data_IF_453970012785
#
_entry.id   IF_453970012785
#
_cell.length_a   1.000
_cell.length_b   1.000
_cell.length_c   1.000
_cell.angle_alpha   90.00
_cell.angle_beta   90.00
_cell.angle_gamma   90.00
#
_symmetry.space_group_name_H-M   'P 1'
#
loop_
_entity.id
_entity.type
_entity.pdbx_description
1 polymer ?
#
# COMPACT_ATOMS: atom_id res chain seq x y z
N UNK A 1 -7.47 12.43 32.46
CA UNK A 1 -8.08 13.83 30.52
C UNK A 1 -7.17 14.81 30.30
N UNK A 2 -6.74 14.74 28.85
CA UNK A 2 -5.81 16.05 28.57
C UNK A 2 -6.98 16.68 27.65
N UNK A 3 -7.32 18.00 28.02
CA UNK A 3 -8.16 18.86 27.38
C UNK A 3 -7.31 18.82 25.51
N UNK A 4 -7.99 18.25 25.32
CA UNK A 4 -7.79 18.63 23.58
C UNK A 4 -7.39 20.24 23.20
N UNK A 5 -6.31 20.82 22.76
CA UNK A 5 -6.64 22.00 22.12
C UNK A 5 -7.48 22.39 21.33
N UNK A 6 -8.38 23.46 20.90
CA UNK A 6 -8.75 23.82 19.98
C UNK A 6 -7.82 23.51 17.90
N UNK A 7 -6.70 23.51 18.64
CA UNK A 7 -5.92 23.18 17.24
C UNK A 7 -6.28 21.60 16.60
N UNK A 8 -6.59 20.86 17.71
CA UNK A 8 -6.39 19.24 17.67
C UNK A 8 -7.92 19.04 16.86
N UNK A 9 -8.93 19.84 17.58
CA UNK A 9 -10.36 19.48 17.51
C UNK A 9 -9.91 20.45 16.15
N UNK A 10 -9.80 21.31 15.31
CA UNK A 10 -9.56 21.87 14.30
C UNK A 10 -9.18 21.11 13.27
N UNK A 11 -8.34 20.49 13.55
CA UNK A 11 -7.42 18.97 12.70
C UNK A 11 -7.97 17.62 12.48
N UNK A 12 -8.82 17.61 13.68
CA UNK A 12 -9.78 16.42 13.34
C UNK A 12 -10.80 16.32 12.32
N UNK A 13 -11.90 17.62 12.70
CA UNK A 13 -12.83 17.62 11.68
C UNK A 13 -12.62 18.34 10.09
N UNK A 14 -11.29 18.63 10.27
CA UNK A 14 -10.72 19.14 8.36
C UNK A 14 -10.35 17.31 8.25
N UNK A 15 -10.12 16.60 8.74
CA UNK A 15 -9.52 15.25 8.23
C UNK A 15 -10.64 14.68 7.97
N UNK A 16 -11.70 14.85 9.37
CA UNK A 16 -13.34 13.92 8.78
C UNK A 16 -13.95 14.51 7.68
N UNK A 17 -13.56 15.84 7.85
CA UNK A 17 -14.37 16.32 6.40
C UNK A 17 -13.52 15.56 5.09
N UNK A 18 -12.16 15.86 4.62
CA UNK A 18 -11.45 15.14 3.49
C UNK A 18 -11.82 13.89 3.15
N UNK A 19 -11.75 13.00 4.48
CA UNK A 19 -12.06 11.80 4.38
C UNK A 19 -13.36 11.69 3.50
N UNK A 20 -14.48 12.25 4.29
CA UNK A 20 -16.03 12.41 3.53
C UNK A 20 -16.33 12.52 2.23
N UNK A 21 -15.50 13.78 1.76
CA UNK A 21 -15.09 14.38 0.21
C UNK A 21 -14.38 13.22 -0.22
N UNK A 22 -13.32 12.11 -0.13
CA UNK A 22 -12.58 11.46 -0.90
C UNK A 22 -13.55 10.12 -0.97
N UNK A 23 -14.25 9.56 -0.02
CA UNK A 23 -15.02 8.50 0.23
C UNK A 23 -16.21 8.95 -0.80
N UNK A 24 -16.94 10.05 -0.80
CA UNK A 24 -18.07 10.10 -1.97
C UNK A 24 -17.75 10.49 -3.42
N UNK A 25 -16.48 10.81 -3.80
CA UNK A 25 -15.97 11.74 -4.86
C UNK A 25 -16.59 12.93 -4.72
N UNK A 26 -18.02 13.54 -4.55
CA UNK A 26 -18.15 15.34 -4.85
C UNK A 26 -19.86 14.96 -3.69
N UNK A 27 -19.38 15.63 -2.86
CA UNK A 27 -20.46 16.32 -2.12
C UNK A 27 -20.58 17.85 -2.05
N UNK A 28 -21.79 17.94 -2.04
CA UNK A 28 -22.39 19.84 -0.81
C UNK A 28 -22.11 20.07 0.43
N UNK A 29 -21.51 20.85 0.53
CA UNK A 29 -21.60 21.73 2.31
C UNK A 29 -22.24 20.87 3.18
N UNK A 30 -23.88 21.21 2.65
CA UNK A 30 -24.54 20.44 3.61
C UNK A 30 -25.22 19.19 3.87
N UNK A 31 -24.67 17.98 2.48
CA UNK A 31 -24.19 16.33 2.65
C UNK A 31 -22.83 16.22 3.39
N UNK A 32 -21.84 16.77 3.76
CA UNK A 32 -20.33 17.17 4.37
C UNK A 32 -21.48 17.21 6.04
N UNK A 33 -22.32 18.57 5.81
CA UNK A 33 -22.34 18.49 7.33
C UNK A 33 -23.16 17.43 8.50
N UNK A 34 -24.44 16.76 7.14
CA UNK A 34 -24.87 15.78 7.52
C UNK A 34 -24.04 14.46 7.61
N UNK A 35 -23.23 14.00 6.99
CA UNK A 35 -22.79 12.91 7.00
C UNK A 35 -21.86 12.65 7.86
N UNK A 36 -21.08 14.18 8.44
CA UNK A 36 -20.23 14.16 9.55
C UNK A 36 -20.40 14.64 10.39
N UNK A 37 -21.90 14.67 11.06
CA UNK A 37 -22.36 15.27 11.95
C UNK A 37 -21.89 16.85 12.71
N UNK A 38 -20.97 17.29 11.64
CA UNK A 38 -20.66 18.89 12.22
C UNK A 38 -21.05 19.89 11.92
N UNK A 39 -21.53 21.13 12.88
CA UNK A 39 -21.87 21.97 12.69
C UNK A 39 -22.16 22.58 10.95
N UNK A 40 -23.24 23.37 10.17
CA UNK A 40 -22.76 23.63 9.11
C UNK A 40 -22.04 24.63 9.25
N UNK A 41 -21.80 25.64 9.97
CA UNK A 41 -20.91 27.08 10.15
C UNK A 41 -19.08 26.28 10.23
N UNK A 42 -19.47 25.52 10.38
CA UNK A 42 -18.13 24.70 10.96
C UNK A 42 -17.56 24.22 9.58
N UNK A 43 -18.77 23.04 8.79
CA UNK A 43 -18.52 22.95 7.96
C UNK A 43 -17.92 24.15 6.64
N UNK A 44 -18.75 25.07 6.57
CA UNK A 44 -18.77 26.31 5.82
C UNK A 44 -17.10 26.52 5.93
N UNK A 45 -16.97 27.12 7.15
CA UNK A 45 -15.82 27.48 7.58
C UNK A 45 -14.46 26.62 6.78
N UNK A 46 -14.41 25.55 7.38
CA UNK A 46 -13.24 24.25 6.77
C UNK A 46 -13.17 24.00 5.42
N UNK A 47 -14.10 24.30 4.71
CA UNK A 47 -14.34 23.97 3.48
C UNK A 47 -13.90 25.16 2.57
N UNK A 48 -13.84 26.28 3.53
CA UNK A 48 -13.43 27.74 2.47
C UNK A 48 -11.95 27.39 2.63
N UNK A 49 -11.24 27.33 3.98
CA UNK A 49 -10.32 27.74 4.32
C UNK A 49 -9.54 25.82 3.54
N UNK A 50 -10.42 24.59 3.20
CA UNK A 50 -9.44 23.80 2.32
C UNK A 50 -9.46 24.20 0.50
N UNK A 51 -10.76 24.86 -0.03
CA UNK A 51 -10.73 25.55 -1.33
C UNK A 51 -9.33 26.81 -0.94
N UNK A 52 -9.36 27.44 -0.43
CA UNK A 52 -7.90 28.72 -0.20
C UNK A 52 -6.65 27.50 -0.53
N UNK A 53 -6.46 26.31 0.32
CA UNK A 53 -5.03 26.10 0.51
C UNK A 53 -5.18 24.88 -0.83
N UNK A 54 -6.21 25.18 -1.79
CA UNK A 54 -6.73 24.17 -2.54
C UNK A 54 -6.50 22.77 -2.59
N UNK A 55 -6.58 22.12 -1.36
CA UNK A 55 -7.58 20.70 -1.62
C UNK A 55 -8.37 20.23 -2.16
N UNK A 56 -9.60 20.76 -2.27
CA UNK A 56 -10.71 20.79 -2.14
C UNK A 56 -11.11 22.14 -3.44
N UNK A 57 -11.98 21.72 -4.39
CA UNK A 57 -12.45 22.96 -5.73
C UNK A 57 -13.55 22.82 -5.37
N UNK A 58 -14.75 23.63 -6.34
CA UNK A 58 -16.17 23.56 -6.57
C UNK A 58 -16.05 22.67 -8.00
N UNK A 59 -16.85 21.78 -8.14
CA UNK A 59 -16.96 21.01 -9.28
C UNK A 59 -18.25 21.23 -10.32
N UNK A 60 -19.06 22.20 -9.82
CA UNK A 60 -20.29 22.61 -10.13
C UNK A 60 -21.50 22.60 -9.71
N UNK A 61 -22.82 22.52 -9.93
CA UNK A 61 -23.68 22.94 -9.54
C UNK A 61 -24.81 21.74 -9.93
N UNK A 62 -25.62 20.92 -8.53
CA UNK A 62 -26.61 20.17 -8.95
C UNK A 62 -28.01 21.10 -8.65
N UNK A 63 -28.80 21.02 -9.39
CA UNK A 63 -30.24 21.67 -9.44
C UNK A 63 -31.02 20.32 -8.67
N UNK A 64 -31.80 20.71 -7.29
CA UNK A 64 -32.25 20.58 -6.72
C UNK A 64 -33.43 20.69 -6.21
N UNK A 65 -35.03 20.64 -6.64
CA UNK A 65 -35.67 20.80 -5.92
C UNK A 65 -35.88 22.70 -6.32
N UNK A 66 -35.13 23.40 -7.18
CA UNK A 66 -34.86 24.94 -7.24
C UNK A 66 -33.82 25.54 -6.59
N UNK A 67 -33.06 25.02 -5.60
CA UNK A 67 -32.09 25.09 -5.25
C UNK A 67 -30.74 24.63 -6.14
N UNK A 68 -30.12 25.37 -6.37
CA UNK A 68 -28.49 24.95 -6.98
C UNK A 68 -27.64 24.71 -5.66
N UNK A 69 -27.19 23.93 -5.63
CA UNK A 69 -25.96 23.03 -4.34
C UNK A 69 -24.86 23.19 -5.18
N UNK A 70 -23.54 23.72 -4.92
CA UNK A 70 -22.49 23.37 -5.26
C UNK A 70 -21.89 21.98 -5.03
N UNK A 71 -21.12 21.21 -5.60
CA UNK A 71 -20.47 20.36 -5.50
C UNK A 71 -19.02 20.49 -4.88
N UNK A 72 -18.28 19.81 -4.17
CA UNK A 72 -16.83 19.89 -3.61
C UNK A 72 -16.35 18.84 -4.19
N UNK A 73 -15.41 18.72 -4.52
CA UNK A 73 -14.17 17.23 -4.46
C UNK A 73 -12.37 17.84 -4.64
N UNK A 74 -12.12 16.37 -4.18
CA UNK A 74 -10.87 17.01 -4.32
C UNK A 74 -9.94 17.87 -5.58
N UNK A 75 -9.15 18.82 -5.50
CA UNK A 75 -8.64 19.10 -6.49
C UNK A 75 -7.46 18.30 -6.81
N UNK A 76 -8.01 17.97 -8.38
CA UNK A 76 -6.88 16.70 -8.99
C UNK A 76 -5.42 17.61 -9.31
N UNK A 77 -5.25 18.89 -9.36
CA UNK A 77 -3.75 19.70 -9.37
C UNK A 77 -3.52 20.37 -8.16
N UNK A 78 -3.73 19.73 -7.28
CA UNK A 78 -3.31 20.05 -6.15
C UNK A 78 -2.11 19.75 -6.09
N UNK A 79 -1.43 18.37 -6.90
CA UNK A 79 0.03 17.65 -6.74
C UNK A 79 -0.43 16.89 -7.88
N UNK A 80 0.85 16.20 -7.72
CA UNK A 80 1.20 14.41 -8.43
C UNK A 80 1.84 13.93 -7.62
N UNK A 81 2.13 12.35 -7.49
CA UNK A 81 1.58 11.38 -7.23
C UNK A 81 2.82 10.71 -7.87
N UNK A 82 4.03 9.85 -7.73
CA UNK A 82 5.05 9.71 -8.51
C UNK A 82 5.15 8.17 -7.55
N UNK A 83 4.60 7.19 -8.57
CA UNK A 83 4.91 5.56 -7.77
C UNK A 83 6.06 4.72 -8.52
N UNK A 84 7.11 4.47 -7.99
CA UNK A 84 8.19 3.47 -8.51
C UNK A 84 7.85 1.80 -8.39
N UNK A 85 7.55 1.37 -8.85
CA UNK A 85 7.60 -0.14 -8.79
C UNK A 85 9.38 -0.83 -9.06
N UNK A 86 9.84 -1.19 -8.44
CA UNK A 86 11.49 -1.47 -8.52
C UNK A 86 11.85 -2.95 -8.32
N UNK A 87 11.64 -3.74 -9.41
CA UNK A 87 12.28 -5.70 -8.71
C UNK A 87 13.59 -5.67 -9.94
N UNK A 88 13.73 -6.78 -9.79
CA UNK A 88 14.98 -6.97 -10.80
C UNK A 88 14.81 -7.18 -12.25
N UNK A 89 13.86 -7.06 -12.89
CA UNK A 89 13.23 -7.12 -14.30
C UNK A 89 13.51 -5.41 -14.59
N UNK A 90 13.57 -4.48 -13.90
CA UNK A 90 13.17 -2.89 -13.86
C UNK A 90 12.56 -2.33 -13.44
N UNK A 91 12.56 -0.70 -13.57
CA UNK A 91 11.95 -0.35 -12.89
C UNK A 91 10.35 0.44 -13.99
N UNK A 92 9.59 0.25 -13.26
CA UNK A 92 8.23 1.06 -13.98
C UNK A 92 7.90 2.25 -12.85
N UNK A 93 7.77 3.25 -13.46
CA UNK A 93 7.09 4.80 -13.10
C UNK A 93 5.50 4.95 -13.57
N UNK A 94 4.67 5.04 -12.48
CA UNK A 94 3.21 5.75 -12.65
C UNK A 94 3.08 6.84 -12.14
N UNK A 95 2.44 7.42 -13.07
CA UNK A 95 1.79 9.34 -12.37
C UNK A 95 1.07 9.33 -12.35
N UNK A 96 0.22 10.08 -11.21
CA UNK A 96 -0.80 10.20 -10.76
C UNK A 96 -1.28 11.61 -10.27
N UNK A 97 -2.48 11.75 -10.88
CA UNK A 97 -2.84 13.34 -9.57
C UNK A 97 -3.52 12.62 -8.55
N UNK A 98 -4.14 14.06 -7.62
CA UNK A 98 -4.68 13.76 -6.80
C UNK A 98 -5.58 13.01 -6.86
N UNK A 99 -6.45 13.36 -7.98
CA UNK A 99 -8.02 12.40 -7.85
C UNK A 99 -7.61 10.69 -8.34
N UNK A 100 -6.24 10.41 -8.56
CA UNK A 100 -5.55 9.13 -9.08
C UNK A 100 -6.11 8.38 -10.39
N UNK A 101 -6.21 9.41 -11.14
CA UNK A 101 -6.07 9.58 -12.54
C UNK A 101 -4.65 9.13 -12.58
N UNK A 102 -4.33 8.26 -14.10
CA UNK A 102 -2.81 7.99 -14.44
C UNK A 102 -3.16 9.00 -15.96
N UNK A 103 -1.38 9.67 -15.33
CA UNK A 103 -1.02 11.03 -15.94
C UNK A 103 -0.23 10.45 -16.62
N UNK A 104 0.59 9.27 -16.25
CA UNK A 104 1.68 8.64 -17.22
C UNK A 104 2.15 7.51 -16.74
N UNK A 105 2.83 6.45 -17.27
CA UNK A 105 3.08 5.12 -17.03
C UNK A 105 4.28 4.81 -18.31
N UNK A 106 5.56 4.84 -17.70
CA UNK A 106 6.70 4.76 -17.92
C UNK A 106 7.61 3.75 -17.70
N UNK A 107 8.19 2.40 -18.66
CA UNK A 107 9.15 1.82 -18.17
C UNK A 107 10.48 2.64 -18.27
N UNK A 108 11.04 2.79 -17.30
CA UNK A 108 12.61 3.58 -17.10
C UNK A 108 13.77 2.61 -17.20
N UNK A 109 13.75 1.27 -17.38
CA UNK A 109 14.35 0.43 -17.03
C UNK A 109 14.18 -1.16 -16.97
N UNK A 110 14.99 -1.77 -18.01
CA UNK A 110 14.42 -3.14 -18.59
C UNK A 110 15.51 -4.05 -17.49
N UNK A 111 16.79 -3.30 -16.74
CA UNK A 111 17.67 -3.64 -16.01
C UNK A 111 17.42 -3.80 -14.72
N UNK A 112 18.18 -4.28 -13.74
CA UNK A 112 18.21 -4.41 -12.24
C UNK A 112 19.28 -3.57 -11.98
N UNK A 113 18.64 -2.13 -11.26
CA UNK A 113 19.34 -1.04 -11.22
C UNK A 113 19.58 -1.34 -9.79
N UNK A 114 20.95 -0.98 -8.79
CA UNK A 114 21.01 -0.75 -7.42
C UNK A 114 21.81 0.40 -7.40
N UNK A 115 21.52 0.94 -6.03
CA UNK A 115 22.43 1.78 -5.28
C UNK A 115 21.96 3.36 -5.84
N UNK A 116 23.50 4.01 -6.38
CA UNK A 116 23.72 4.87 -6.91
C UNK A 116 22.97 5.14 -8.45
N UNK A 117 23.22 4.25 -9.38
CA UNK A 117 22.53 3.58 -10.43
C UNK A 117 20.64 3.96 -10.56
N UNK A 118 20.46 3.23 -9.26
CA UNK A 118 18.82 3.19 -9.38
C UNK A 118 18.65 5.12 -8.80
N UNK A 119 19.07 5.58 -8.11
CA UNK A 119 18.95 6.95 -7.92
C UNK A 119 19.08 7.35 -8.86
N UNK A 120 20.05 7.72 -9.87
CA UNK A 120 20.17 8.21 -10.92
C UNK A 120 18.73 8.80 -11.62
N UNK A 121 18.67 7.20 -12.03
CA UNK A 121 17.47 6.61 -13.20
C UNK A 121 16.25 7.45 -12.52
N UNK A 122 16.01 7.23 -11.16
CA UNK A 122 14.85 7.38 -10.19
C UNK A 122 14.83 9.01 -10.60
N UNK A 123 15.96 9.63 -10.20
CA UNK A 123 15.64 10.79 -10.51
C UNK A 123 15.69 12.39 -11.29
N UNK A 124 16.43 11.33 -12.44
CA UNK A 124 15.79 11.71 -14.31
C UNK A 124 14.97 11.54 -14.22
N UNK A 125 14.14 10.82 -14.03
CA UNK A 125 12.11 10.97 -14.43
C UNK A 125 11.59 11.48 -13.44
N UNK A 126 12.02 11.92 -12.20
CA UNK A 126 11.27 12.45 -11.30
C UNK A 126 11.30 13.89 -11.53
N UNK A 127 12.43 14.38 -11.77
CA UNK A 127 13.04 15.98 -12.01
C UNK A 127 12.07 16.57 -12.90
N UNK A 128 11.47 16.06 -14.42
CA UNK A 128 10.59 16.10 -15.07
C UNK A 128 9.51 16.90 -14.28
N UNK A 129 8.66 15.84 -12.97
CA UNK A 129 7.35 16.51 -12.71
C UNK A 129 7.63 17.19 -11.74
N UNK A 130 8.56 17.31 -10.83
CA UNK A 130 9.46 18.23 -9.72
C UNK A 130 8.84 19.72 -10.38
N UNK A 131 9.25 20.13 -11.57
CA UNK A 131 9.29 21.58 -11.87
C UNK A 131 7.95 21.88 -12.90
N UNK A 132 6.98 20.84 -12.61
CA UNK A 132 5.57 21.50 -13.41
C UNK A 132 4.95 22.28 -12.69
N UNK A 133 3.65 23.26 -13.10
CA UNK A 133 2.98 23.80 -12.85
C UNK A 133 2.50 22.93 -12.03
N UNK A 134 2.10 21.25 -11.68
CA UNK A 134 1.56 20.75 -10.77
C UNK A 134 2.79 20.14 -10.00
N UNK A 135 2.81 20.49 -8.45
CA UNK A 135 3.92 20.25 -7.80
C UNK A 135 3.94 18.78 -7.81
N UNK A 136 5.16 18.35 -7.61
CA UNK A 136 5.34 16.42 -6.89
C UNK A 136 5.10 16.40 -5.56
N UNK A 137 4.17 16.41 -5.34
CA UNK A 137 3.59 16.53 -4.04
C UNK A 137 3.96 15.04 -2.78
N UNK A 138 4.67 14.00 -3.62
CA UNK A 138 5.15 12.84 -2.82
C UNK A 138 5.76 11.52 -3.87
N UNK A 139 6.41 11.19 -3.73
CA UNK A 139 7.07 9.74 -3.94
C UNK A 139 6.54 8.36 -3.25
N UNK A 140 6.41 7.50 -4.13
CA UNK A 140 6.52 6.18 -3.35
C UNK A 140 7.13 5.20 -4.09
N UNK A 141 8.07 4.43 -3.03
CA UNK A 141 9.18 3.28 -3.53
C UNK A 141 7.89 1.79 -3.57
N UNK A 142 7.52 1.62 -4.05
CA UNK A 142 7.58 0.13 -4.20
C UNK A 142 8.35 -1.24 -4.25
N UNK A 143 9.04 -2.04 -3.82
CA UNK A 143 10.05 -2.89 -4.02
C UNK A 143 9.13 -3.91 -3.89
N UNK A 144 9.37 -4.71 -4.88
CA UNK A 144 9.20 -6.53 -5.31
C UNK A 144 9.93 -7.57 -4.28
N UNK A 145 9.01 -8.04 -3.81
CA UNK A 145 10.33 -9.39 -2.96
C UNK A 145 11.43 -9.83 -3.27
N UNK A 146 12.00 -9.74 -4.55
CA UNK A 146 13.19 -10.26 -5.06
C UNK A 146 14.48 -9.04 -4.60
N UNK A 147 14.29 -8.00 -4.04
CA UNK A 147 14.93 -6.86 -3.69
C UNK A 147 15.17 -6.98 -2.48
N UNK A 148 16.23 -6.40 -1.86
CA UNK A 148 17.45 -6.53 -0.82
C UNK A 148 17.22 -5.45 -0.21
N UNK A 149 17.59 -4.81 1.13
CA UNK A 149 17.57 -3.06 1.30
C UNK A 149 19.47 -3.14 0.95
N UNK A 150 20.42 -3.74 1.06
CA UNK A 150 21.52 -3.65 0.41
C UNK A 150 21.30 -2.86 -0.87
N UNK A 151 20.39 -3.29 -1.82
CA UNK A 151 20.05 -3.09 -3.11
C UNK A 151 19.67 -1.48 -3.29
N UNK A 152 19.20 -1.05 -2.12
CA UNK A 152 18.55 0.32 -1.87
C UNK A 152 19.66 1.47 -1.25
N UNK A 153 20.84 1.27 -0.82
CA UNK A 153 22.10 1.93 -0.38
C UNK A 153 22.54 2.76 -1.25
N UNK A 154 22.80 4.01 -1.31
CA UNK A 154 23.18 4.93 -1.67
C UNK A 154 24.71 5.55 -1.31
N UNK A 155 25.78 5.20 -2.39
CA UNK A 155 26.68 5.14 -1.37
C UNK A 155 27.06 6.88 -1.69
N UNK A 156 28.52 7.53 -1.00
CA UNK A 156 28.53 8.62 -0.85
C UNK A 156 29.75 9.03 -0.09
N UNK A 157 30.66 9.71 -0.70
CA UNK A 157 31.77 10.49 0.06
C UNK A 157 31.89 11.51 1.16
N UNK A 158 32.17 11.61 2.23
CA UNK A 158 32.95 12.21 2.98
C UNK A 158 33.83 12.14 3.38
N UNK A 159 34.70 13.28 2.71
CA UNK A 159 36.02 13.66 2.60
C UNK A 159 36.72 11.68 2.37
N UNK A 160 37.75 11.41 3.48
CA UNK A 160 38.42 10.11 3.23
C UNK A 160 37.49 9.13 4.15
N UNK A 161 36.18 9.20 4.45
CA UNK A 161 35.13 8.39 4.77
C UNK A 161 34.22 7.73 4.18
N UNK A 162 33.92 6.69 3.01
CA UNK A 162 32.56 6.01 2.75
C UNK A 162 31.19 6.01 3.57
N UNK A 163 30.29 6.68 3.05
CA UNK A 163 28.86 6.56 3.51
C UNK A 163 28.00 6.32 3.07
N UNK A 164 27.02 5.79 3.67
CA UNK A 164 25.65 5.03 2.97
C UNK A 164 24.58 6.16 3.39
N UNK A 165 23.12 6.00 2.68
CA UNK A 165 21.62 6.43 3.31
C UNK A 165 21.15 5.78 2.10
N UNK A 166 19.74 5.04 2.85
CA UNK A 166 18.63 4.58 2.16
C UNK A 166 18.35 5.52 0.74
N UNK A 167 17.70 5.02 0.07
CA UNK A 167 17.23 5.65 -1.73
C UNK A 167 15.86 6.52 -0.80
N UNK A 168 15.39 6.14 0.04
CA UNK A 168 14.42 6.97 0.31
C UNK A 168 14.91 8.41 1.49
N UNK A 169 15.85 8.08 2.25
CA UNK A 169 16.87 9.53 2.96
C UNK A 169 17.19 10.45 1.77
N UNK A 170 17.81 9.76 0.54
CA UNK A 170 18.55 10.59 -0.53
C UNK A 170 17.40 11.40 -1.31
N UNK A 171 16.22 10.94 -1.18
CA UNK A 171 15.34 11.30 -2.11
C UNK A 171 14.58 12.39 -1.43
N UNK A 172 13.82 12.23 -0.03
CA UNK A 172 13.85 13.21 0.72
C UNK A 172 14.72 14.44 1.06
N UNK A 173 15.62 14.39 1.10
CA UNK A 173 17.42 14.55 1.31
C UNK A 173 17.07 16.08 0.03
N UNK A 174 16.79 15.25 -1.20
CA UNK A 174 16.97 15.97 -2.71
C UNK A 174 15.46 16.81 -2.89
N UNK A 175 14.28 16.32 -2.62
CA UNK A 175 13.60 16.92 -3.18
C UNK A 175 12.31 17.35 -2.10
N UNK A 176 12.53 17.40 -0.46
CA UNK A 176 12.02 17.76 0.72
C UNK A 176 10.23 17.63 0.03
N UNK A 177 9.64 16.61 0.00
CA UNK A 177 8.44 16.51 -0.12
C UNK A 177 8.31 14.96 0.53
N UNK A 178 6.92 14.50 1.01
CA UNK A 178 6.38 13.30 1.15
C UNK A 178 7.68 11.90 0.33
N UNK A 179 8.02 11.11 0.95
CA UNK A 179 8.67 9.80 0.03
C UNK A 179 8.25 8.42 1.37
N UNK A 180 7.45 7.79 0.96
CA UNK A 180 7.13 6.13 1.35
C UNK A 180 8.57 5.57 0.80
N UNK A 181 8.15 3.48 1.20
CA UNK A 181 8.72 3.16 1.00
C UNK A 181 7.68 1.45 1.66
N UNK A 182 7.91 1.13 0.65
CA UNK A 182 6.63 -0.38 1.26
C UNK A 182 7.47 -1.69 -0.14
N UNK A 183 6.52 -2.58 0.03
CA UNK A 183 7.15 -4.10 -0.88
C UNK A 183 5.31 -4.17 -1.47
N UNK A 184 5.48 -4.72 -2.26
CA UNK A 184 4.19 -4.90 -3.26
C UNK A 184 3.01 -5.54 -2.87
N UNK A 185 3.59 -6.83 -2.18
CA UNK A 185 2.77 -7.58 -1.07
C UNK A 185 1.77 -7.17 -0.54
N UNK A 186 1.97 -6.15 0.06
CA UNK A 186 0.89 -5.81 1.40
C UNK A 186 0.00 -4.93 0.79
N UNK A 187 0.14 -4.09 -0.72
CA UNK A 187 -1.15 -3.62 -1.27
C UNK A 187 -1.92 -4.76 -2.09
N UNK A 188 -1.51 -5.61 -2.74
CA UNK A 188 -2.43 -6.63 -3.15
C UNK A 188 -3.55 -7.22 -1.76
N UNK A 189 -2.97 -7.34 -0.33
CA UNK A 189 -4.12 -7.48 0.59
C UNK A 189 -5.19 -6.36 0.57
N UNK A 190 -4.34 -5.09 0.72
CA UNK A 190 -5.61 -3.91 0.56
C UNK A 190 -6.66 -3.80 -0.49
N UNK A 191 -5.94 -3.96 -1.37
CA UNK A 191 -6.80 -4.68 -2.87
C UNK A 191 -8.24 -5.69 -2.66
N UNK A 192 -7.56 -6.47 -2.09
CA UNK A 192 -8.17 -7.61 -1.96
C UNK A 192 -9.44 -7.70 -0.45
N UNK A 193 -9.20 -6.70 0.01
CA UNK A 193 -9.79 -6.18 1.59
C UNK A 193 -11.10 -5.20 1.15
N UNK A 194 -10.44 -4.11 -0.33
CA UNK A 194 -11.84 -3.03 -0.64
C UNK A 194 -12.36 -3.78 -1.48
N UNK A 195 -11.97 -4.80 -2.53
CA UNK A 195 -13.24 -5.55 -3.02
C UNK A 195 -14.35 -6.43 -2.31
N UNK A 196 -14.13 -6.23 -0.93
CA UNK A 196 -15.00 -7.52 -0.31
C UNK A 196 -16.26 -6.01 0.91
N UNK A 197 -17.20 -6.62 0.70
CA UNK A 197 -18.60 -5.43 1.40
C UNK A 197 -18.18 -4.81 2.46
N UNK A 198 -18.46 -3.63 2.47
CA UNK A 198 -17.88 -2.52 3.63
C UNK A 198 -18.69 -2.74 4.72
N UNK A 199 -18.14 -3.08 5.69
CA UNK A 199 -18.95 -3.49 7.53
C UNK A 199 -18.43 -4.46 8.16
N UNK A 200 -17.67 -5.58 7.16
CA UNK A 200 -16.91 -7.20 8.23
C UNK A 200 -15.90 -6.84 8.68
N UNK A 201 -15.66 -6.96 9.29
CA UNK A 201 -14.64 -7.40 10.59
C UNK A 201 -13.64 -8.56 9.93
N UNK A 202 -13.06 -7.86 9.55
CA UNK A 202 -11.61 -9.30 8.86
C UNK A 202 -10.24 -9.31 9.44
N UNK A 203 -9.98 -10.19 9.57
CA UNK A 203 -8.34 -11.02 9.75
C UNK A 203 -8.14 -12.12 8.67
N UNK A 204 -7.25 -11.38 8.18
CA UNK A 204 -6.44 -12.17 6.87
C UNK A 204 -5.09 -12.11 7.09
N UNK A 205 -4.77 -13.73 6.65
CA UNK A 205 -3.34 -13.82 6.44
C UNK A 205 -2.65 -13.50 4.23
N UNK A 206 -1.81 -12.92 4.33
CA UNK A 206 -1.48 -12.96 3.12
C UNK A 206 0.19 -13.61 2.71
N UNK A 207 0.30 -14.56 2.24
CA UNK A 207 1.29 -15.32 1.62
C UNK A 207 1.80 -15.13 0.65
N UNK A 208 2.75 -14.70 0.33
CA UNK A 208 3.34 -14.67 -1.51
C UNK A 208 4.70 -15.50 -1.55
N UNK A 209 4.64 -15.94 -1.97
CA UNK A 209 5.74 -17.20 -2.46
C UNK A 209 6.98 -16.73 -3.60
N UNK A 210 7.89 -16.30 -3.54
CA UNK A 210 8.44 -16.01 -4.46
C UNK A 210 10.33 -16.54 -4.12
N UNK A 211 10.75 -15.87 -4.40
CA UNK A 211 12.60 -15.83 -4.27
C UNK A 211 12.61 -16.13 -2.55
N UNK A 212 11.56 -15.03 -2.09
CA UNK A 212 11.07 -14.99 -0.45
C UNK A 212 10.05 -15.35 -0.13
N UNK A 213 9.49 -16.09 0.68
CA UNK A 213 8.33 -15.94 1.63
C UNK A 213 8.47 -14.54 2.16
N UNK A 214 6.94 -13.66 1.54
CA UNK A 214 6.35 -12.77 2.60
C UNK A 214 5.36 -12.86 3.19
N UNK A 215 5.07 -12.59 4.46
CA UNK A 215 3.91 -13.19 5.26
C UNK A 215 3.09 -11.94 5.80
N UNK A 216 2.01 -10.95 5.57
CA UNK A 216 1.50 -10.39 6.06
C UNK A 216 0.39 -10.24 6.50
N UNK A 217 -0.01 -9.87 7.71
CA UNK A 217 -1.30 -10.24 8.70
C UNK A 217 -2.34 -9.02 8.85
N UNK A 218 -3.41 -9.43 8.91
CA UNK A 218 -4.26 -7.89 9.34
C UNK A 218 -5.00 -8.48 9.81
N UNK A 219 -5.29 -7.54 11.57
CA UNK A 219 -6.04 -7.78 12.32
C UNK A 219 -7.54 -6.80 12.57
N UNK A 220 -8.64 -6.76 12.57
CA UNK A 220 -9.13 -5.82 12.40
C UNK A 220 -9.73 -4.79 11.13
N UNK A 221 -9.17 -5.35 10.48
CA UNK A 221 -8.97 -4.63 8.49
C UNK A 221 -7.45 -3.49 9.07
N UNK A 222 -6.59 -3.86 10.32
CA UNK A 222 -5.47 -3.02 10.21
C UNK A 222 -4.25 -4.40 9.97
N UNK A 223 -2.94 -3.79 9.72
CA UNK A 223 -2.03 -4.22 8.83
C UNK A 223 -1.70 -4.82 10.40
N UNK A 224 -0.97 -5.62 10.90
CA UNK A 224 -0.28 -6.50 11.83
C UNK A 224 1.17 -5.97 11.50
N UNK A 225 2.32 -5.00 11.99
CA UNK A 225 3.65 -4.69 11.98
C UNK A 225 4.38 -6.06 12.21
N UNK A 226 5.08 -6.55 10.97
CA UNK A 226 5.74 -7.28 11.26
C UNK A 226 7.25 -7.06 10.96
N UNK A 227 8.45 -7.83 11.77
CA UNK A 227 9.59 -7.64 11.58
C UNK A 227 10.07 -7.84 10.34
N UNK A 228 11.03 -6.73 9.58
CA UNK A 228 11.56 -6.93 8.83
C UNK A 228 12.30 -8.36 8.47
N UNK A 229 13.29 -8.50 9.61
CA UNK A 229 14.22 -9.56 9.77
C UNK A 229 13.52 -11.31 9.59
N UNK A 230 12.36 -10.73 10.40
CA UNK A 230 11.08 -11.89 10.57
C UNK A 230 11.25 -12.65 8.90
N UNK A 231 10.96 -11.88 7.97
CA UNK A 231 11.04 -12.59 6.58
C UNK A 231 12.68 -13.29 6.47
N UNK A 232 13.17 -13.22 6.25
CA UNK A 232 14.49 -13.57 6.06
C UNK A 232 15.11 -15.16 7.13
N UNK A 233 14.26 -14.49 8.22
CA UNK A 233 14.06 -15.91 9.35
C UNK A 233 13.19 -17.18 8.62
N UNK A 234 12.02 -16.14 8.69
CA UNK A 234 11.27 -17.53 7.68
C UNK A 234 11.32 -18.01 6.47
N UNK A 235 11.85 -17.25 5.82
CA UNK A 235 12.26 -17.93 4.54
C UNK A 235 14.04 -18.85 4.92
N UNK A 236 14.86 -18.46 5.78
CA UNK A 236 15.52 -19.60 5.90
C UNK A 236 15.23 -20.93 6.86
N UNK A 237 14.44 -20.72 7.73
CA UNK A 237 13.10 -21.56 8.51
C UNK A 237 12.58 -22.66 6.71
N UNK A 238 12.17 -21.85 5.98
CA UNK A 238 11.47 -22.84 5.23
C UNK A 238 12.09 -23.66 4.35
N UNK A 239 13.55 -23.15 4.15
CA UNK A 239 14.99 -23.63 3.51
C UNK A 239 15.17 -24.57 4.13
N UNK A 240 15.75 -24.67 5.60
CA UNK A 240 16.54 -25.65 6.15
C UNK A 240 15.29 -27.08 6.73
N UNK A 241 14.25 -26.80 6.47
CA UNK A 241 13.56 -28.04 6.70
C UNK A 241 13.13 -28.79 5.50
N UNK A 242 13.93 -28.67 4.43
CA UNK A 242 14.25 -29.68 3.48
C UNK A 242 15.78 -30.49 3.34
N UNK A 243 15.62 -31.68 4.44
CA UNK A 243 16.91 -31.99 4.04
C UNK A 243 17.70 -31.85 2.32
N UNK A 244 18.69 -31.31 2.64
CA UNK A 244 19.67 -31.87 1.26
C UNK A 244 19.83 -33.22 1.13
N UNK A 245 18.91 -33.77 0.21
CA UNK A 245 18.67 -35.07 -0.44
C UNK A 245 19.21 -34.55 -1.97
N UNK A 246 20.05 -35.14 -2.27
CA UNK A 246 20.77 -34.92 -3.68
C UNK A 246 19.46 -35.06 -4.86
N UNK A 247 19.00 -33.90 -5.21
CA UNK A 247 18.24 -34.29 -6.34
C UNK A 247 17.03 -33.14 -6.29
N UNK A 248 16.97 -31.89 -6.95
CA UNK A 248 15.33 -31.23 -7.51
C UNK A 248 14.19 -31.05 -6.34
N UNK A 249 14.81 -29.96 -5.75
CA UNK A 249 13.31 -30.12 -4.64
C UNK A 249 11.62 -30.27 -5.31
N UNK A 250 11.46 -31.53 -4.73
CA UNK A 250 9.93 -30.96 -5.64
C UNK A 250 9.10 -30.40 -4.99
N UNK A 251 8.23 -30.27 -5.71
CA UNK A 251 6.43 -29.58 -5.06
C UNK A 251 6.18 -29.87 -4.39
N UNK A 252 6.08 -30.91 -3.56
CA UNK A 252 5.22 -31.47 -2.36
C UNK A 252 6.48 -31.08 -1.20
N UNK A 253 7.45 -30.86 -0.95
CA UNK A 253 8.17 -30.63 0.17
C UNK A 253 7.96 -28.94 0.52
N UNK A 254 7.31 -27.91 -0.78
CA UNK A 254 7.60 -26.38 -0.58
C UNK A 254 5.88 -26.62 -0.24
N UNK A 255 5.21 -27.82 -0.52
CA UNK A 255 3.33 -27.34 -0.46
C UNK A 255 3.29 -27.72 1.36
N UNK A 256 4.31 -28.89 1.54
CA UNK A 256 4.24 -29.19 3.31
C UNK A 256 4.72 -27.88 4.10
N UNK A 257 5.96 -27.27 3.62
CA UNK A 257 6.18 -25.97 4.45
C UNK A 257 5.26 -25.07 4.67
N UNK A 258 4.27 -24.57 3.24
CA UNK A 258 3.82 -23.79 3.14
C UNK A 258 2.34 -23.81 4.10
N UNK A 259 1.90 -25.19 3.98
CA UNK A 259 0.74 -25.37 4.89
C UNK A 259 1.03 -25.82 6.51
N UNK A 260 2.40 -25.88 6.85
CA UNK A 260 2.80 -25.67 8.53
C UNK A 260 2.82 -23.70 8.54
N UNK A 261 3.42 -22.68 7.75
CA UNK A 261 3.44 -21.59 7.58
C UNK A 261 1.72 -21.30 7.85
N UNK A 262 1.09 -21.93 7.16
CA UNK A 262 -0.67 -21.55 7.31
C UNK A 262 -1.06 -22.19 8.52
N UNK A 263 -0.34 -23.32 8.84
CA UNK A 263 -0.94 -24.00 10.39
C UNK A 263 -0.70 -22.85 11.40
N UNK A 264 0.56 -22.47 11.87
CA UNK A 264 1.31 -21.49 13.06
C UNK A 264 0.33 -20.28 12.68
N UNK A 265 -0.34 -19.60 11.63
CA UNK A 265 -0.88 -18.57 11.85
C UNK A 265 -2.35 -18.64 11.96
N UNK A 266 -2.61 -19.88 11.24
CA UNK A 266 -4.12 -19.99 12.26
C UNK A 266 -4.14 -20.21 13.72
N UNK A 267 -3.28 -20.60 14.38
CA UNK A 267 -3.15 -20.72 15.36
C UNK A 267 -2.83 -19.49 16.37
N UNK A 268 -2.09 -18.52 15.65
CA UNK A 268 -1.82 -17.02 16.62
C UNK A 268 -2.88 -16.59 16.27
N UNK A 269 -3.60 -16.39 14.88
CA UNK A 269 -4.48 -15.29 14.48
C UNK A 269 -5.51 -15.97 14.17
N UNK A 270 -7.00 -15.39 14.55
CA UNK A 270 -8.28 -15.65 14.19
C UNK A 270 -8.15 -15.23 12.83
N UNK A 271 -8.19 -15.89 12.04
CA UNK A 271 -8.50 -15.86 10.07
C UNK A 271 -9.12 -16.04 9.93
N UNK A 272 -9.85 -15.41 9.26
CA UNK A 272 -11.25 -15.62 8.15
C UNK A 272 -10.79 -16.18 6.77
N UNK A 273 -9.65 -15.52 6.18
CA UNK A 273 -8.99 -15.16 5.04
C UNK A 273 -7.75 -15.65 4.74
N UNK A 274 -6.90 -16.44 4.01
CA UNK A 274 -5.71 -16.44 3.30
C UNK A 274 -5.79 -15.96 2.64
N UNK A 275 -4.68 -15.24 1.86
CA UNK A 275 -4.19 -14.87 0.69
C UNK A 275 -2.94 -15.70 0.39
N UNK A 276 -3.33 -16.18 -1.09
CA UNK A 276 -2.21 -17.12 -1.52
C UNK A 276 -1.40 -16.54 -2.92
N UNK A 277 -0.54 -15.64 -3.05
CA UNK A 277 0.43 -15.28 -4.81
C UNK A 277 1.28 -16.01 -4.63
N UNK A 278 1.86 -16.40 -5.53
CA UNK A 278 3.17 -16.91 -6.08
C UNK A 278 3.19 -17.49 -7.40
N UNK A 279 4.19 -17.85 -7.94
CA UNK A 279 4.40 -18.29 -9.33
C UNK A 279 3.98 -19.70 -9.43
N UNK A 280 3.60 -20.34 -8.41
CA UNK A 280 3.37 -22.04 -8.42
C UNK A 280 2.26 -22.40 -7.56
N UNK A 281 1.70 -21.54 -7.04
CA UNK A 281 0.41 -21.92 -6.76
C UNK A 281 -1.14 -21.02 -8.00
N UNK A 282 -1.18 -21.89 -8.38
CA UNK A 282 -2.57 -21.64 -9.36
C UNK A 282 -4.09 -22.53 -9.57
N UNK A 283 -4.37 -23.19 -8.87
CA UNK A 283 -5.25 -23.58 -9.12
C UNK A 283 -6.34 -24.50 -7.74
N UNK A 284 -7.33 -25.06 -7.97
CA UNK A 284 -8.51 -25.23 -7.72
C UNK A 284 -7.92 -26.88 -6.79
N UNK A 285 -7.04 -27.53 -7.69
CA UNK A 285 -5.95 -28.70 -7.06
C UNK A 285 -4.84 -28.35 -5.83
N UNK A 286 -4.46 -27.17 -5.70
CA UNK A 286 -3.64 -26.91 -4.67
C UNK A 286 -4.75 -26.42 -3.73
N UNK A 287 -5.88 -25.38 -4.03
CA UNK A 287 -6.46 -25.82 -2.82
C UNK A 287 -7.16 -26.37 -1.97
N UNK A 288 -7.21 -27.55 -2.63
CA UNK A 288 -7.93 -28.94 -1.77
C UNK A 288 -7.00 -29.62 -1.27
N UNK A 289 -5.66 -29.57 -2.19
CA UNK A 289 -4.75 -29.97 -1.21
C UNK A 289 -4.47 -29.59 -0.19
N UNK A 290 -4.30 -28.06 -0.04
CA UNK A 290 -3.80 -27.45 1.15
C UNK A 290 -4.87 -27.41 2.30
N UNK A 291 -6.30 -27.20 1.90
CA UNK A 291 -7.64 -27.73 2.67
C UNK A 291 -7.38 -29.12 3.58
N UNK A 292 -7.18 -30.20 2.65
CA UNK A 292 -6.98 -31.61 3.26
C UNK A 292 -5.49 -31.43 3.91
N UNK A 293 -4.74 -30.76 3.92
CA UNK A 293 -3.50 -31.22 4.95
C UNK A 293 -3.67 -30.40 6.05
N UNK A 294 -4.44 -28.69 5.79
CA UNK A 294 -4.49 -28.29 7.15
C UNK A 294 -5.60 -28.65 8.15
N UNK A 295 -6.61 -29.83 7.54
CA UNK A 295 -7.75 -30.69 8.46
C UNK A 295 -7.07 -31.65 8.84
N UNK A 296 -6.13 -31.77 8.90
CA UNK A 296 -5.09 -33.14 9.44
C UNK A 296 -4.36 -32.65 10.71
N UNK A 297 -4.78 -31.51 10.92
CA UNK A 297 -3.41 -29.98 11.92
C UNK A 297 -4.22 -29.92 12.54
N UNK A 298 -4.99 -29.04 12.27
CA UNK A 298 -5.84 -28.18 12.98
C UNK A 298 -7.62 -28.30 13.26
N UNK A 299 -7.96 -28.01 14.35
CA UNK A 299 -9.61 -28.24 14.77
C UNK A 299 -10.85 -28.76 13.23
N UNK A 300 -11.12 -29.20 13.26
CA UNK A 300 -12.45 -29.35 12.29
C UNK A 300 -13.09 -27.94 11.99
N UNK A 301 -13.50 -27.45 12.77
CA UNK A 301 -14.34 -26.33 13.34
C UNK A 301 -13.47 -24.85 12.41
N UNK A 302 -12.61 -24.77 12.63
CA UNK A 302 -11.26 -23.82 12.14
C UNK A 302 -11.72 -23.90 10.59
N UNK A 303 -11.40 -24.76 9.80
CA UNK A 303 -11.52 -24.74 8.46
C UNK A 303 -12.40 -24.42 7.76
N UNK A 304 -13.53 -25.00 7.60
CA UNK A 304 -14.60 -24.25 7.19
C UNK A 304 -14.63 -22.67 7.20
N UNK A 305 -14.12 -22.03 8.29
CA UNK A 305 -14.57 -20.56 8.01
C UNK A 305 -13.32 -20.04 7.36
N UNK A 306 -12.10 -20.40 6.98
CA UNK A 306 -11.68 -19.83 6.26
C UNK A 306 -11.58 -19.86 4.73
N UNK A 307 -11.56 -18.71 4.52
CA UNK A 307 -11.69 -18.40 2.98
C UNK A 307 -10.37 -18.37 2.17
N UNK A 308 -10.16 -19.09 1.27
CA UNK A 308 -8.89 -18.94 0.62
C UNK A 308 -9.05 -17.88 -0.53
N UNK A 309 -8.29 -17.34 -0.88
CA UNK A 309 -8.04 -16.53 -2.27
C UNK A 309 -6.87 -16.72 -2.57
N UNK A 310 -6.52 -17.38 -4.05
CA UNK A 310 -5.64 -17.27 -4.86
C UNK A 310 -5.50 -15.94 -5.90
N UNK A 311 -4.29 -15.29 -6.15
CA UNK A 311 -3.81 -14.58 -7.27
C UNK A 311 -2.46 -14.47 -7.92
N UNK A 312 -2.45 -14.54 -9.25
CA UNK A 312 -0.90 -14.73 -10.03
C UNK A 312 -0.69 -13.52 -9.52
N UNK A 313 0.88 -13.39 -9.34
CA UNK A 313 1.36 -12.36 -9.03
C UNK A 313 1.50 -10.90 -9.60
N UNK A 314 1.16 -10.72 -10.65
CA UNK A 314 1.93 -9.83 -11.55
C UNK A 314 0.72 -8.60 -11.79
N UNK A 315 -0.43 -8.56 -10.96
CA UNK A 315 -1.18 -7.37 -11.21
C UNK A 315 -0.41 -6.03 -10.00
N UNK A 316 -0.49 -5.23 -11.02
CA UNK A 316 0.01 -3.85 -10.58
C UNK A 316 -0.56 -3.48 -9.04
N UNK A 317 0.20 -3.27 -8.04
CA UNK A 317 -0.18 -2.55 -7.15
C UNK A 317 -0.10 -1.39 -6.74
N UNK A 318 0.32 -0.47 -7.98
CA UNK A 318 1.03 0.79 -8.12
C UNK A 318 -0.56 2.03 -7.97
N UNK A 319 -1.38 1.36 -7.92
CA UNK A 319 -3.03 2.19 -7.43
C UNK A 319 -3.32 2.27 -6.04
N UNK A 320 -3.24 0.87 -5.64
CA UNK A 320 -3.49 0.84 -3.97
C UNK A 320 -2.38 1.59 -3.30
N UNK A 321 -1.12 1.69 -3.67
CA UNK A 321 -0.14 2.20 -3.01
C UNK A 321 -0.46 3.59 -3.77
N UNK A 322 -0.55 4.37 -4.53
CA UNK A 322 -0.78 5.84 -4.73
C UNK A 322 -1.56 6.16 -3.71
N UNK A 323 -3.15 5.43 -3.47
CA UNK A 323 -3.81 5.77 -2.83
C UNK A 323 -3.87 5.89 -1.25
N UNK A 324 -3.09 5.20 -1.39
CA UNK A 324 -2.52 5.25 0.35
C UNK A 324 -1.46 6.26 0.51
N UNK A 325 -0.73 6.56 0.17
CA UNK A 325 0.15 7.88 -0.21
C UNK A 325 -0.18 9.12 -0.28
N UNK A 326 -1.19 8.85 -1.16
CA UNK A 326 -2.27 10.30 -1.17
C UNK A 326 -3.01 10.64 -0.06
N UNK A 327 -3.45 9.60 0.89
CA UNK A 327 -3.78 9.96 1.72
C UNK A 327 -2.72 10.02 3.20
N UNK A 328 -1.59 9.95 2.62
CA UNK A 328 -0.48 10.12 3.50
C UNK A 328 -0.19 11.60 3.41
N UNK A 329 -0.14 11.93 2.36
CA UNK A 329 0.63 13.47 1.85
C UNK A 329 -0.72 14.65 2.78
N UNK A 330 -2.43 14.03 2.90
CA UNK A 330 -3.57 14.78 2.87
C UNK A 330 -3.57 15.00 4.48
N UNK A 331 -3.20 14.04 4.94
CA UNK A 331 -3.64 13.77 6.46
C UNK A 331 -2.53 14.07 7.42
N UNK A 332 -0.91 14.07 7.28
CA UNK A 332 0.08 13.88 7.57
C UNK A 332 0.99 15.19 7.93
N UNK A 333 -0.09 16.15 7.30
CA UNK A 333 0.72 17.55 7.51
C UNK A 333 0.27 18.62 8.91
#
# INVERSE_FOLDING_TARGET
MQKRGLKDIKRRNRHVILQTVLDNKKLSRVEIAQKTELAPSTVSTLVAEMIEQGYLIESGSQITAGRSRTELTLNPDYGTIAVLEINRKGIELSVYDMALQVIERKKLSEQCLTGNELFDEITNAVDVYYKKERPLAGIGLLFQQDMRESDFRIMYSTGAAAASITLKEALVSRYKIFVTEDYGEVYNVSRALSEQKKGEVRNSAHISLGERVVINVTQENMIVPIRSDFFETATSFLEDLVPETEGKKTGSDRMKNLVMIMQLLCMIFPLNIIFLSGTDISDKEDEKTIRRQLAEKLPEKLIPQIRFLFQKSTEQCTNSYAQRLRSDILFNH
#
